data_IF_714485287809
#
_entry.id   IF_714485287809
#
_cell.length_a   1.000
_cell.length_b   1.000
_cell.length_c   1.000
_cell.angle_alpha   90.00
_cell.angle_beta   90.00
_cell.angle_gamma   90.00
#
_symmetry.space_group_name_H-M   'P 1'
#
loop_
_entity.id
_entity.type
_entity.pdbx_description
1 polymer ?
#
# COMPACT_ATOMS: atom_id res chain seq x y z
N UNK A 1 1.86 -19.07 1.33
CA UNK A 1 2.06 -18.36 0.06
C UNK A 1 1.46 -17.19 -0.05
N UNK A 2 1.86 -16.19 -0.59
CA UNK A 2 1.21 -15.18 -0.62
C UNK A 2 0.16 -14.68 -1.50
N UNK A 3 -1.37 -15.27 -1.69
CA UNK A 3 -2.34 -15.39 -2.53
C UNK A 3 -2.76 -14.26 -2.88
N UNK A 4 -3.09 -13.01 -1.72
CA UNK A 4 -3.27 -12.08 -2.49
C UNK A 4 -2.60 -10.62 -2.81
N UNK A 5 -1.38 -11.53 -3.00
CA UNK A 5 0.08 -9.80 -3.90
C UNK A 5 -0.38 -11.06 -5.20
N UNK A 6 -1.01 -12.09 -5.59
CA UNK A 6 -1.04 -12.61 -6.96
C UNK A 6 -2.59 -12.63 -7.26
N UNK A 7 -3.26 -11.86 -7.20
CA UNK A 7 -4.07 -11.71 -8.03
C UNK A 7 -4.52 -11.16 -8.97
N UNK A 8 -5.92 -11.64 -10.41
CA UNK A 8 -6.24 -10.68 -11.56
C UNK A 8 -6.52 -9.68 -11.92
N UNK A 9 -7.12 -9.30 -10.35
CA UNK A 9 -7.50 -7.89 -10.18
C UNK A 9 -6.13 -6.86 -9.70
N UNK A 10 -5.36 -7.75 -9.54
CA UNK A 10 -4.43 -6.61 -9.15
C UNK A 10 -3.34 -6.08 -10.49
N UNK A 11 -3.03 -4.92 -10.02
CA UNK A 11 -2.07 -4.37 -10.97
C UNK A 11 -1.15 -4.97 -11.16
N UNK A 12 -0.30 -5.31 -12.34
CA UNK A 12 0.84 -6.31 -11.87
C UNK A 12 2.15 -6.08 -11.45
N UNK A 13 2.25 -4.21 -11.93
CA UNK A 13 3.51 -3.75 -11.05
C UNK A 13 3.13 -3.25 -9.91
N UNK A 14 1.99 -3.38 -8.89
CA UNK A 14 1.97 -3.40 -7.70
C UNK A 14 1.94 -4.17 -7.04
N UNK A 15 1.50 -5.94 -7.71
CA UNK A 15 2.06 -6.80 -7.01
C UNK A 15 3.08 -7.38 -7.07
N UNK A 16 3.94 -7.22 -8.06
CA UNK A 16 5.86 -7.25 -8.42
C UNK A 16 6.05 -6.25 -6.87
N UNK A 17 5.76 -5.20 -6.48
CA UNK A 17 6.69 -4.62 -5.77
C UNK A 17 6.07 -4.63 -4.43
N UNK A 18 4.80 -5.22 -3.87
CA UNK A 18 4.43 -5.58 -2.90
C UNK A 18 5.09 -7.23 -2.78
N UNK A 19 5.09 -8.04 -3.76
CA UNK A 19 6.12 -9.34 -3.65
C UNK A 19 7.24 -8.49 -2.83
N UNK A 20 8.25 -7.84 -3.71
CA UNK A 20 9.66 -7.05 -3.26
C UNK A 20 9.36 -6.57 -1.67
N UNK A 21 8.55 -5.76 -1.42
CA UNK A 21 8.08 -5.70 -0.07
C UNK A 21 8.33 -6.55 0.99
N UNK A 22 7.56 -7.72 0.96
CA UNK A 22 7.07 -8.77 1.83
C UNK A 22 8.30 -9.82 1.76
N UNK A 23 9.17 -9.22 0.88
CA UNK A 23 10.41 -10.56 0.98
C UNK A 23 11.94 -9.85 1.40
N UNK A 24 11.81 -8.16 1.90
CA UNK A 24 12.61 -7.79 1.91
C UNK A 24 13.36 -7.35 1.37
N UNK A 25 13.16 -7.36 0.24
CA UNK A 25 14.24 -7.00 -1.20
C UNK A 25 13.52 -5.59 -1.94
N UNK A 26 12.75 -4.44 -1.27
CA UNK A 26 12.76 -3.28 -1.21
C UNK A 26 13.72 -2.82 -0.83
N UNK A 27 14.65 -2.17 -1.93
CA UNK A 27 15.36 -0.86 -1.94
C UNK A 27 14.93 0.20 -0.44
N UNK A 28 15.05 0.35 0.78
CA UNK A 28 14.88 1.12 1.72
C UNK A 28 15.98 1.85 2.15
N UNK A 29 16.13 2.89 2.36
CA UNK A 29 17.24 3.85 2.66
C UNK A 29 18.66 2.88 3.23
N UNK A 30 17.88 2.21 4.53
CA UNK A 30 18.53 0.65 5.08
C UNK A 30 19.30 -0.09 4.28
N UNK A 31 18.87 -0.32 2.52
CA UNK A 31 20.01 -0.89 1.95
C UNK A 31 21.17 -0.21 1.11
N UNK A 32 20.96 1.41 1.16
CA UNK A 32 22.17 2.34 0.10
C UNK A 32 22.98 2.58 1.67
N UNK A 33 23.85 1.90 1.77
CA UNK A 33 24.87 1.98 2.17
C UNK A 33 25.74 3.22 2.31
N UNK A 34 25.21 4.10 1.05
CA UNK A 34 26.02 5.35 0.45
C UNK A 34 25.33 6.65 0.70
N UNK A 35 25.92 7.14 1.62
CA UNK A 35 25.60 9.19 2.03
C UNK A 35 25.23 9.65 3.33
N UNK A 36 26.05 10.34 3.98
CA UNK A 36 25.43 10.98 4.40
C UNK A 36 24.27 12.05 4.63
N UNK A 37 23.46 11.22 4.07
CA UNK A 37 22.00 11.97 4.10
C UNK A 37 21.34 11.78 5.31
N UNK A 38 20.64 12.59 5.79
CA UNK A 38 19.88 12.42 7.16
C UNK A 38 18.87 11.39 7.46
N UNK A 39 18.65 10.51 7.99
CA UNK A 39 17.90 8.86 7.81
C UNK A 39 16.54 9.34 8.07
N UNK A 40 15.99 10.45 7.67
CA UNK A 40 14.59 11.02 8.05
C UNK A 40 13.88 10.83 6.96
N UNK A 41 12.86 9.75 7.28
CA UNK A 41 11.92 9.18 6.24
C UNK A 41 11.23 10.36 5.71
N UNK A 42 11.17 10.47 4.35
CA UNK A 42 11.27 11.74 3.52
C UNK A 42 9.32 11.94 3.63
N UNK A 43 8.77 11.20 3.71
CA UNK A 43 7.22 10.84 4.24
C UNK A 43 6.82 11.95 5.09
N UNK A 44 7.22 11.77 6.13
CA UNK A 44 6.86 12.28 7.83
C UNK A 44 8.06 13.42 7.90
N UNK A 45 9.24 13.19 7.86
CA UNK A 45 10.16 14.37 8.42
C UNK A 45 10.97 14.10 9.91
N UNK A 46 9.65 13.01 10.79
CA UNK A 46 9.60 13.21 11.81
C UNK A 46 10.54 11.59 12.45
N UNK A 47 11.20 10.80 11.69
CA UNK A 47 11.60 9.86 12.25
C UNK A 47 12.81 8.65 10.98
N UNK A 48 13.25 8.27 11.44
CA UNK A 48 14.33 7.79 10.87
C UNK A 48 13.83 6.37 9.92
N UNK A 49 13.89 6.64 8.29
CA UNK A 49 13.39 5.71 7.46
C UNK A 49 13.97 3.96 7.93
N UNK A 50 13.19 3.20 8.22
CA UNK A 50 13.37 2.06 7.90
C UNK A 50 11.65 1.43 6.94
N UNK A 51 11.90 0.18 6.78
CA UNK A 51 10.61 -0.64 6.50
C UNK A 51 9.10 -0.61 7.48
N UNK A 52 9.61 -0.85 8.23
CA UNK A 52 8.54 -0.65 9.24
C UNK A 52 8.15 0.62 9.74
N UNK A 53 8.90 1.52 9.72
CA UNK A 53 7.95 3.50 9.61
C UNK A 53 7.51 3.43 8.22
N UNK A 54 8.43 3.61 7.41
CA UNK A 54 7.61 3.78 5.89
C UNK A 54 6.34 3.24 5.95
N UNK A 55 6.01 2.20 5.64
CA UNK A 55 4.78 1.40 5.63
C UNK A 55 3.65 1.47 6.46
N UNK A 56 3.91 1.02 8.18
CA UNK A 56 3.34 0.98 9.11
C UNK A 56 3.60 1.87 10.04
N UNK A 57 3.98 3.13 10.47
CA UNK A 57 4.12 4.20 11.31
C UNK A 57 4.41 4.88 10.93
N UNK A 58 4.79 5.42 9.69
CA UNK A 58 5.08 6.41 9.70
C UNK A 58 3.67 7.33 9.08
N UNK A 59 3.14 8.85 9.96
CA UNK A 59 1.56 9.64 9.43
C UNK A 59 1.35 9.69 8.18
N UNK A 60 1.80 10.09 6.98
CA UNK A 60 1.68 9.99 5.79
C UNK A 60 1.31 8.46 5.16
N UNK A 61 1.76 7.29 5.64
CA UNK A 61 1.02 6.19 5.30
C UNK A 61 0.38 5.80 5.72
N UNK A 62 0.00 5.79 7.30
CA UNK A 62 -1.13 5.56 8.03
C UNK A 62 -2.23 6.34 7.60
N UNK A 63 -2.47 7.43 6.97
CA UNK A 63 -3.23 8.17 6.79
C UNK A 63 -4.06 7.87 5.18
N UNK A 64 -2.68 7.63 4.11
CA UNK A 64 -3.37 7.00 3.03
C UNK A 64 -4.01 5.23 3.39
N UNK A 65 -3.38 4.40 4.33
CA UNK A 65 -4.54 3.17 4.89
C UNK A 65 -5.45 3.72 5.22
N UNK A 66 -5.56 4.32 6.36
CA UNK A 66 -6.90 4.71 6.58
C UNK A 66 -8.27 5.56 5.62
N UNK A 67 -7.70 6.27 4.65
CA UNK A 67 -9.13 6.72 3.84
C UNK A 67 -8.98 5.64 3.22
N UNK A 68 -7.80 4.07 2.57
CA UNK A 68 -8.29 3.69 2.30
C UNK A 68 -9.15 2.35 2.36
N UNK A 69 -9.07 2.42 4.14
CA UNK A 69 -10.02 1.38 4.99
C UNK A 69 -11.21 1.67 4.87
N UNK A 70 -11.61 3.03 4.88
CA UNK A 70 -13.06 3.77 5.34
C UNK A 70 -13.20 3.53 3.96
N UNK A 71 -12.52 3.62 3.01
CA UNK A 71 -13.50 3.39 1.54
C UNK A 71 -14.07 2.25 1.28
N UNK A 72 -13.60 0.88 1.77
CA UNK A 72 -14.03 -0.53 1.82
C UNK A 72 -14.82 -1.16 2.98
N UNK A 73 -14.89 0.21 4.07
CA UNK A 73 -15.29 0.09 5.49
C UNK A 73 -14.85 -1.42 6.09
N UNK A 74 -13.39 -1.16 6.03
CA UNK A 74 -12.69 -2.51 6.79
C UNK A 74 -12.38 -2.07 8.13
N UNK A 75 -12.36 -2.97 8.89
CA UNK A 75 -12.42 -2.70 10.56
C UNK A 75 -10.88 -2.82 11.00
N UNK A 76 -10.09 -1.81 11.98
CA UNK A 76 -8.86 -2.17 12.25
C UNK A 76 -7.90 -2.43 11.44
N UNK A 77 -7.39 -2.17 10.57
CA UNK A 77 -5.90 -2.75 9.45
C UNK A 77 -5.10 -2.85 10.73
N UNK A 78 -4.01 -3.68 10.80
CA UNK A 78 -3.25 -4.44 12.34
C UNK A 78 -2.04 -2.86 12.04
N UNK A 79 -1.72 -2.48 13.17
CA UNK A 79 -0.28 -1.34 13.01
C UNK A 79 0.63 -2.35 12.71
N UNK A 80 0.53 -3.46 12.35
CA UNK A 80 2.03 -4.56 12.42
C UNK A 80 1.87 -5.22 10.48
N UNK A 81 3.26 -5.07 9.94
CA UNK A 81 3.00 -6.21 8.72
C UNK A 81 2.78 -7.66 8.80
N UNK A 82 3.58 -8.00 9.91
CA UNK A 82 3.40 -9.27 10.53
C UNK A 82 1.60 -9.85 10.69
N UNK A 83 1.00 -8.70 11.36
CA UNK A 83 -0.26 -9.04 10.93
C UNK A 83 -1.03 -8.60 9.94
N UNK A 84 -0.99 -8.44 8.82
CA UNK A 84 -1.51 -7.93 7.74
C UNK A 84 -1.92 -8.92 7.13
N UNK A 85 -0.76 -10.14 6.67
CA UNK A 85 -1.04 -10.98 5.61
C UNK A 85 -2.59 -11.83 6.59
N UNK A 86 -2.05 -12.29 7.51
CA UNK A 86 -3.30 -12.74 8.47
C UNK A 86 -4.42 -12.17 8.78
N UNK A 87 -4.65 -10.91 9.07
CA UNK A 87 -5.85 -10.21 8.90
C UNK A 87 -6.65 -10.10 7.27
N UNK A 88 -5.95 -10.10 6.62
CA UNK A 88 -6.34 -10.35 5.15
C UNK A 88 -6.86 -12.24 5.12
N UNK A 89 -6.17 -12.90 5.45
CA UNK A 89 -6.41 -14.44 5.34
C UNK A 89 -7.50 -14.61 6.01
N UNK A 90 -8.13 -13.74 7.55
CA UNK A 90 -8.86 -14.27 8.25
C UNK A 90 -9.89 -13.37 8.05
N UNK A 91 -9.94 -12.14 8.13
CA UNK A 91 -11.05 -11.59 7.74
C UNK A 91 -12.00 -11.40 6.51
N UNK A 92 -11.15 -11.84 5.69
CA UNK A 92 -12.06 -12.21 4.25
C UNK A 92 -12.40 -13.64 4.14
N UNK A 93 -13.46 -14.49 4.45
CA UNK A 93 -13.71 -15.73 4.20
C UNK A 93 -14.78 -15.55 2.96
N UNK A 94 -14.49 -14.81 2.20
CA UNK A 94 -15.33 -14.91 0.89
C UNK A 94 -14.65 -14.68 -0.18
N UNK A 95 -14.18 -15.15 -1.21
CA UNK A 95 -13.56 -15.13 -2.32
C UNK A 95 -13.24 -13.77 -3.02
N UNK A 96 -14.60 -13.18 -3.25
CA UNK A 96 -14.41 -12.23 -3.91
C UNK A 96 -14.02 -10.67 -3.03
N UNK A 97 -14.61 -10.58 -1.67
CA UNK A 97 -13.83 -9.68 -0.89
C UNK A 97 -12.37 -9.87 -0.46
N UNK A 98 -12.20 -10.83 -0.66
CA UNK A 98 -10.22 -11.47 -0.49
C UNK A 98 -9.42 -10.58 -1.37
N UNK A 99 -10.20 -10.67 -2.89
CA UNK A 99 -9.65 -10.56 -4.19
C UNK A 99 -9.53 -8.74 -3.84
N UNK A 100 -10.49 -7.78 -3.95
CA UNK A 100 -10.86 -6.78 -3.95
C UNK A 100 -9.70 -6.07 -2.93
N UNK A 101 -9.22 -6.58 -1.33
CA UNK A 101 -8.89 -6.12 -0.51
C UNK A 101 -7.39 -6.09 -0.92
N UNK A 102 -7.00 -7.62 -0.98
CA UNK A 102 -5.76 -7.78 -1.72
C UNK A 102 -5.45 -6.77 -2.81
N UNK A 103 -6.28 -6.30 -3.70
CA UNK A 103 -6.19 -5.12 -5.13
C UNK A 103 -5.56 -4.02 -3.96
N UNK A 104 -6.36 -3.92 -3.27
CA UNK A 104 -6.45 -2.09 -2.29
C UNK A 104 -4.73 -2.12 -1.80
N UNK A 105 -5.05 -3.31 -0.90
CA UNK A 105 -3.61 -3.34 -0.13
C UNK A 105 -2.38 -2.98 -0.69
N UNK A 106 -2.40 -4.54 -2.05
CA UNK A 106 -1.00 -4.14 -2.82
C UNK A 106 -0.72 -2.50 -4.14
N UNK A 107 -2.27 -1.93 -3.93
CA UNK A 107 -1.72 -0.15 -4.34
C UNK A 107 -1.32 0.33 -3.27
N UNK A 108 -1.94 0.12 -2.02
CA UNK A 108 -1.43 1.19 -0.92
C UNK A 108 0.37 1.04 -0.90
N UNK A 109 0.81 -0.32 -1.06
CA UNK A 109 1.96 -0.54 -1.00
C UNK A 109 2.51 0.32 -2.12
N UNK A 110 2.56 0.35 -3.09
CA UNK A 110 2.46 0.55 -4.29
C UNK A 110 3.10 2.30 -4.60
N UNK A 111 2.10 2.66 -4.00
CA UNK A 111 1.28 4.31 -3.88
C UNK A 111 2.46 4.97 -2.67
N UNK A 112 2.93 4.45 -2.00
CA UNK A 112 3.91 4.48 -0.46
C UNK A 112 5.02 4.48 -1.64
N UNK A 113 5.61 3.73 -1.83
CA UNK A 113 7.06 3.17 -2.43
C UNK A 113 7.15 4.35 -3.64
N UNK A 114 6.21 4.61 -4.51
CA UNK A 114 6.21 5.60 -5.29
C UNK A 114 6.65 7.06 -5.08
N UNK A 115 5.44 7.43 -4.32
CA UNK A 115 5.50 8.54 -3.67
C UNK A 115 7.15 8.97 -2.88
N UNK A 116 7.35 7.56 -2.14
CA UNK A 116 8.85 8.03 -1.24
C UNK A 116 9.94 8.40 -2.64
N UNK A 117 9.78 7.53 -3.97
CA UNK A 117 10.75 7.55 -4.80
C UNK A 117 10.96 9.52 -5.59
N UNK A 118 9.02 9.50 -5.54
CA UNK A 118 9.11 10.67 -6.57
C UNK A 118 9.42 12.42 -5.70
N UNK A 119 9.52 12.06 -4.05
CA UNK A 119 10.24 12.79 -3.22
C UNK A 119 11.98 12.83 -3.30
N UNK A 120 12.36 11.62 -3.02
CA UNK A 120 14.00 11.48 -3.13
C UNK A 120 14.51 11.80 -4.73
N UNK A 121 13.77 11.45 -5.85
CA UNK A 121 14.51 11.52 -6.82
C UNK A 121 13.96 12.85 -7.73
N UNK A 122 12.94 12.97 -7.44
CA UNK A 122 11.50 14.06 -8.36
C UNK A 122 11.47 15.39 -7.98
N UNK A 123 12.00 15.40 -6.17
CA UNK A 123 11.15 16.42 -5.42
C UNK A 123 10.02 16.75 -5.78
N UNK A 124 9.36 15.79 -5.56
CA UNK A 124 7.67 15.94 -5.96
C UNK A 124 7.08 15.30 -4.48
N UNK A 125 6.42 16.08 -3.96
CA UNK A 125 5.53 15.46 -2.91
C UNK A 125 4.02 15.80 -2.71
N UNK A 126 3.44 14.90 -2.87
CA UNK A 126 1.53 14.63 -2.81
C UNK A 126 1.22 14.37 -1.21
N UNK A 127 -0.30 14.75 -1.09
CA UNK A 127 -1.01 14.59 0.26
C UNK A 127 -1.29 12.99 -0.18
N UNK A 128 -1.52 12.41 1.08
CA UNK A 128 -2.37 11.04 1.29
C UNK A 128 -3.37 11.51 0.38
N UNK A 129 -4.17 12.13 0.76
CA UNK A 129 -5.83 12.68 -0.19
C UNK A 129 -5.80 12.90 -1.49
N UNK A 130 -4.56 13.39 -2.04
CA UNK A 130 -4.13 13.52 -3.66
C UNK A 130 -3.88 11.24 -4.19
N UNK A 131 -3.13 11.27 -3.79
CA UNK A 131 -2.82 9.63 -4.05
C UNK A 131 -3.83 9.01 -3.85
N UNK A 132 -4.63 9.06 -2.75
CA UNK A 132 -6.23 8.27 -2.66
C UNK A 132 -6.98 8.34 -3.69
N UNK A 133 -7.15 9.82 -3.87
CA UNK A 133 -8.47 10.45 -4.89
C UNK A 133 -7.71 9.13 -6.18
N UNK A 134 -6.62 9.62 -7.08
CA UNK A 134 -6.15 8.95 -8.11
C UNK A 134 -5.92 7.13 -8.04
N UNK A 135 -5.42 6.86 -6.77
CA UNK A 135 -5.50 5.54 -6.72
C UNK A 135 -7.07 4.76 -6.77
N UNK A 136 -7.69 5.33 -5.54
CA UNK A 136 -9.14 4.92 -6.06
C UNK A 136 -9.94 4.86 -7.33
N UNK A 137 -9.93 5.79 -8.23
CA UNK A 137 -10.15 5.95 -9.38
C UNK A 137 -9.94 5.28 -10.39
N UNK A 138 -8.57 4.76 -10.48
CA UNK A 138 -7.98 3.35 -11.38
C UNK A 138 -8.24 2.17 -10.72
N UNK A 139 -8.28 2.10 -9.18
CA UNK A 139 -9.04 0.97 -8.90
C UNK A 139 -10.35 0.42 -8.92
N UNK A 140 -10.96 1.38 -8.79
CA UNK A 140 -13.09 1.47 -9.18
C UNK A 140 -12.92 0.67 -10.58
N UNK A 141 -11.85 1.71 -11.91
CA UNK A 141 -12.03 1.11 -13.10
C UNK A 141 -11.46 0.11 -13.37
N UNK A 142 -10.44 -0.75 -12.63
CA UNK A 142 -10.06 -2.34 -12.40
C UNK A 142 -11.18 -3.40 -12.14
N UNK A 143 -11.89 -2.82 -10.93
CA UNK A 143 -12.70 -3.47 -9.87
C UNK A 143 -13.84 -3.76 -11.44
N UNK A 144 -14.79 -2.42 -11.66
CA UNK A 144 -15.85 -2.46 -12.72
C UNK A 144 -15.22 -3.61 -13.75
N UNK A 145 -14.22 -4.01 -14.31
CA UNK A 145 -13.46 -4.08 -15.73
C UNK A 145 -14.01 -6.09 -15.59
N UNK A 146 -12.96 -5.92 -13.71
CA UNK A 146 -13.40 -7.40 -13.14
C UNK A 146 -14.33 -8.37 -12.95
N UNK A 147 -15.37 -7.42 -12.81
CA UNK A 147 -16.68 -7.32 -11.94
C UNK A 147 -17.62 -6.77 -12.65
N UNK A 148 -18.32 -6.54 -13.43
CA UNK A 148 -18.91 -6.16 -14.04
C UNK A 148 -20.32 -5.71 -13.04
N UNK A 149 -21.04 -6.73 -12.32
CA UNK A 149 -21.53 -6.59 -11.19
C UNK A 149 -21.10 -6.28 -9.96
N UNK A 150 -20.35 -5.55 -10.43
CA UNK A 150 -19.54 -5.02 -8.87
C UNK A 150 -20.23 -3.07 -8.17
N UNK A 151 -21.59 -3.26 -7.52
CA UNK A 151 -21.99 -2.78 -6.62
C UNK A 151 -20.76 -2.07 -5.59
N UNK A 152 -20.11 -1.21 -5.48
CA UNK A 152 -19.64 -0.87 -3.92
C UNK A 152 -21.06 -0.80 -2.96
N UNK A 153 -21.02 -1.59 -1.97
CA UNK A 153 -22.13 -1.35 -1.00
C UNK A 153 -22.05 -0.05 -0.24
N UNK A 154 -23.30 0.38 -1.04
CA UNK A 154 -22.98 1.92 -0.60
C UNK A 154 -24.11 2.09 0.78
#
# INVERSE_FOLDING_TARGET
MHRFIWNRINIQKHSFISWLMVHDKLQTLDNMKWSYIPNHCCLCMMAEENRAHLFFVCKWSRELLRLSSDWLRLTSIPARHAHWIRWVLHAFGRKRRFKVVGALLTAVIYEIWKERNNRIFRNCAQTPNNVFSVMKKKLTHRFAYCYPDFRLAH
#
